data_IF_663420334920
#
_entry.id   IF_663420334920
#
_cell.length_a   1.000
_cell.length_b   1.000
_cell.length_c   1.000
_cell.angle_alpha   90.00
_cell.angle_beta   90.00
_cell.angle_gamma   90.00
#
_symmetry.space_group_name_H-M   'P 1'
#
loop_
_entity.id
_entity.type
_entity.pdbx_description
1 polymer ?
#
# COMPACT_ATOMS: atom_id res chain seq x y z
N UNK A 1 -11.26 -6.26 15.59
CA UNK A 1 -10.68 -6.33 14.60
C UNK A 1 -9.49 -5.33 14.44
N UNK A 2 -8.26 -6.28 14.01
CA UNK A 2 -6.84 -4.79 14.09
C UNK A 2 -7.11 -4.00 12.75
N UNK A 3 -6.32 -2.72 13.22
CA UNK A 3 -6.54 -1.92 12.14
C UNK A 3 -5.75 -2.09 10.91
N UNK A 4 -4.41 -2.63 10.94
CA UNK A 4 -3.28 -3.46 9.98
C UNK A 4 -3.90 -3.66 9.63
N UNK A 5 -4.68 -5.61 10.04
CA UNK A 5 -5.93 -5.97 8.88
C UNK A 5 -6.42 -5.59 8.14
N UNK A 6 -7.31 -4.55 8.31
CA UNK A 6 -7.95 -3.88 7.52
C UNK A 6 -7.70 -3.10 6.59
N UNK A 7 -6.33 -2.13 6.79
CA UNK A 7 -5.40 -1.93 5.94
C UNK A 7 -5.00 -3.12 4.65
N UNK A 8 -4.17 -4.15 5.18
CA UNK A 8 -4.29 -5.30 4.69
C UNK A 8 -5.42 -5.67 3.50
N UNK A 9 -6.28 -5.58 4.22
CA UNK A 9 -7.52 -6.80 3.58
C UNK A 9 -7.84 -5.18 2.16
N UNK A 10 -7.69 -4.23 2.24
CA UNK A 10 -8.17 -3.43 1.30
C UNK A 10 -6.80 -3.40 0.45
N UNK A 11 -5.73 -3.25 0.88
CA UNK A 11 -4.84 -4.03 -0.34
C UNK A 11 -4.53 -5.14 -0.80
N UNK A 12 -4.67 -6.78 -0.26
CA UNK A 12 -4.71 -7.62 -1.17
C UNK A 12 -6.60 -8.57 -1.09
N UNK A 13 -7.74 -7.95 -0.69
CA UNK A 13 -8.69 -8.17 -0.12
C UNK A 13 -9.18 -7.39 -1.42
N UNK A 14 -9.03 -6.61 -2.35
CA UNK A 14 -9.37 -6.07 -3.38
C UNK A 14 -8.99 -6.95 -4.68
N UNK A 15 -9.96 -7.91 -5.12
CA UNK A 15 -10.04 -8.93 -5.94
C UNK A 15 -8.73 -8.71 -7.17
N UNK A 16 -8.11 -9.74 -7.61
CA UNK A 16 -6.95 -10.15 -8.49
C UNK A 16 -7.78 -10.18 -9.53
N UNK A 17 -8.27 -8.75 -9.97
CA UNK A 17 -8.04 -8.27 -11.26
C UNK A 17 -6.70 -7.57 -11.57
N UNK A 18 -5.89 -8.63 -11.27
CA UNK A 18 -4.59 -8.37 -12.18
C UNK A 18 -4.62 -7.77 -13.04
N UNK A 19 -3.98 -6.52 -13.19
CA UNK A 19 -4.26 -6.06 -14.99
C UNK A 19 -4.75 -7.81 -15.99
N UNK A 20 -5.48 -7.45 -16.82
CA UNK A 20 -5.44 -8.43 -17.84
C UNK A 20 -4.29 -6.84 -19.05
N UNK A 21 -3.28 -7.54 -19.22
CA UNK A 21 -2.78 -6.95 -20.92
C UNK A 21 -4.15 -6.73 -21.14
N UNK A 22 -4.71 -6.22 -21.76
CA UNK A 22 -5.63 -6.08 -22.98
C UNK A 22 -4.70 -5.84 -24.00
N UNK A 23 -4.70 -7.39 -25.03
CA UNK A 23 -4.27 -7.64 -25.97
C UNK A 23 -4.72 -7.26 -27.06
N UNK A 24 -4.54 -6.09 -27.40
CA UNK A 24 -4.19 -5.55 -29.17
C UNK A 24 -3.93 -5.89 -29.69
N UNK A 25 -4.73 -7.02 -30.23
CA UNK A 25 -4.38 -7.78 -31.91
C UNK A 25 -3.24 -6.41 -32.30
N UNK A 26 -2.06 -6.48 -33.16
CA UNK A 26 -2.00 -5.80 -34.26
C UNK A 26 -0.77 -6.82 -34.48
N UNK A 27 -0.60 -7.33 -36.07
CA UNK A 27 0.99 -8.38 -36.37
C UNK A 27 1.78 -7.16 -37.01
N UNK A 28 2.70 -7.21 -36.78
CA UNK A 28 4.16 -6.70 -37.49
C UNK A 28 5.52 -7.35 -36.58
N UNK A 29 6.61 -7.68 -36.78
CA UNK A 29 7.81 -7.86 -35.86
C UNK A 29 8.91 -6.97 -36.46
N UNK A 30 9.35 -6.43 -35.45
CA UNK A 30 10.78 -6.16 -35.27
C UNK A 30 11.50 -5.87 -33.77
N UNK A 31 12.59 -7.11 -33.52
CA UNK A 31 13.57 -6.84 -32.90
C UNK A 31 13.82 -5.38 -31.58
N UNK A 32 13.70 -5.91 -30.16
CA UNK A 32 14.88 -5.12 -29.02
C UNK A 32 13.94 -6.49 -27.71
N UNK A 33 15.20 -6.53 -27.48
CA UNK A 33 15.76 -7.59 -26.12
C UNK A 33 15.21 -6.78 -24.88
N UNK A 34 15.48 -7.40 -23.48
CA UNK A 34 14.41 -7.99 -23.01
C UNK A 34 13.76 -7.48 -22.13
N UNK A 35 12.24 -6.92 -22.23
CA UNK A 35 11.51 -6.21 -21.15
C UNK A 35 11.40 -7.88 -20.10
N UNK A 36 11.97 -7.92 -18.91
CA UNK A 36 11.72 -8.91 -18.19
C UNK A 36 10.41 -8.47 -17.28
N UNK A 37 9.39 -8.98 -18.03
CA UNK A 37 7.94 -9.46 -17.09
C UNK A 37 8.32 -10.62 -16.00
N UNK A 38 8.54 -9.91 -14.83
CA UNK A 38 8.46 -10.40 -14.00
C UNK A 38 7.08 -11.10 -13.86
N UNK A 39 6.59 -12.14 -13.83
CA UNK A 39 5.34 -13.35 -13.08
C UNK A 39 5.01 -12.36 -11.89
N UNK A 40 4.64 -11.23 -12.04
CA UNK A 40 4.09 -10.77 -11.08
C UNK A 40 2.63 -11.24 -10.25
N UNK A 41 2.79 -12.89 -9.38
CA UNK A 41 2.25 -13.15 -8.42
C UNK A 41 1.95 -12.35 -7.21
N UNK A 42 3.03 -11.39 -6.96
CA UNK A 42 3.13 -10.07 -5.97
C UNK A 42 2.26 -9.02 -6.08
N UNK A 43 1.46 -8.61 -5.06
CA UNK A 43 0.35 -7.39 -4.91
C UNK A 43 1.50 -6.24 -4.98
N UNK A 44 1.18 -5.52 -6.01
CA UNK A 44 1.96 -4.03 -6.22
C UNK A 44 0.81 -3.35 -5.17
N UNK A 45 1.44 -2.87 -3.56
CA UNK A 45 0.74 -2.40 -2.74
C UNK A 45 0.60 -0.91 -3.43
N UNK A 46 1.26 -0.18 -3.92
CA UNK A 46 0.85 1.60 -4.20
C UNK A 46 0.15 1.13 -5.47
N UNK A 47 0.00 0.35 -6.71
CA UNK A 47 -0.91 0.31 -7.25
C UNK A 47 -2.52 0.29 -6.91
N UNK A 48 -2.20 -0.97 -6.19
CA UNK A 48 -3.55 -1.05 -5.20
C UNK A 48 -4.57 -0.22 -4.50
N UNK A 49 -3.65 0.76 -3.28
CA UNK A 49 -3.99 1.95 -3.06
C UNK A 49 -4.26 3.07 -3.90
N UNK A 50 -3.84 3.09 -4.72
CA UNK A 50 -3.92 3.89 -6.18
C UNK A 50 -5.15 4.01 -6.82
N UNK A 51 -5.71 3.10 -6.69
CA UNK A 51 -6.77 2.30 -7.42
C UNK A 51 -7.94 2.59 -6.37
N UNK A 52 -7.97 2.88 -4.88
CA UNK A 52 -8.95 3.19 -4.50
C UNK A 52 -9.65 4.86 -5.12
N UNK A 53 -10.81 4.84 -5.05
CA UNK A 53 -11.42 6.19 -5.50
C UNK A 53 -11.09 7.08 -4.18
N UNK A 54 -10.63 8.26 -4.87
CA UNK A 54 -10.23 9.36 -3.50
C UNK A 54 -8.08 9.26 -2.88
N UNK A 55 -7.24 8.32 -4.04
CA UNK A 55 -6.36 8.14 -3.61
C UNK A 55 -5.87 9.60 -4.04
N UNK A 56 -6.35 9.86 -5.18
CA UNK A 56 -5.57 11.31 -5.78
C UNK A 56 -5.54 12.26 -4.83
N UNK A 57 -6.84 12.30 -3.94
CA UNK A 57 -7.41 13.70 -2.99
C UNK A 57 -6.43 13.55 -2.09
N UNK A 58 -5.62 12.17 -1.40
CA UNK A 58 -4.90 11.79 -0.29
C UNK A 58 -3.99 11.93 -0.27
N UNK A 59 -3.02 12.33 0.67
CA UNK A 59 -1.38 11.93 0.56
C UNK A 59 -0.98 10.23 1.72
N UNK A 60 -1.75 9.81 1.25
CA UNK A 60 -1.73 8.55 1.81
C UNK A 60 -0.49 7.57 1.78
N UNK A 61 0.59 8.34 1.08
CA UNK A 61 2.09 8.05 0.59
C UNK A 61 3.11 8.63 1.46
N UNK A 62 2.65 9.64 2.10
CA UNK A 62 3.75 10.27 3.10
C UNK A 62 2.76 10.23 4.35
N UNK A 63 1.54 10.58 4.67
CA UNK A 63 0.83 10.44 5.96
C UNK A 63 -0.17 9.24 5.82
N UNK A 64 0.26 8.85 7.28
CA UNK A 64 -0.65 7.07 7.49
C UNK A 64 -1.90 8.04 8.13
N UNK A 65 -2.22 9.43 8.67
CA UNK A 65 -3.72 9.76 8.28
C UNK A 65 -4.68 9.64 7.36
N UNK A 66 -3.96 10.02 6.08
CA UNK A 66 -4.54 9.95 4.77
C UNK A 66 -5.07 8.19 4.31
N UNK A 67 -3.71 7.87 4.83
CA UNK A 67 -3.85 5.95 4.51
C UNK A 67 -4.93 5.32 5.00
N UNK A 68 -5.38 5.79 6.06
CA UNK A 68 -5.87 5.26 7.06
C UNK A 68 -7.83 5.88 6.49
N UNK A 69 -7.79 6.96 6.11
CA UNK A 69 -8.90 7.79 5.45
C UNK A 69 -9.29 6.85 4.23
N UNK A 70 -8.45 6.90 2.99
CA UNK A 70 -8.25 5.90 2.05
C UNK A 70 -9.16 4.88 2.27
N UNK A 71 -9.31 3.98 3.14
CA UNK A 71 -9.36 2.61 3.47
C UNK A 71 -10.80 2.83 4.27
N UNK A 72 -11.11 3.80 4.42
CA UNK A 72 -12.59 4.21 5.13
C UNK A 72 -11.98 3.91 7.15
N UNK A 73 -10.89 3.77 7.19
CA UNK A 73 -11.00 3.95 8.96
C UNK A 73 -10.65 5.59 9.11
N UNK A 74 -10.97 5.69 10.76
CA UNK A 74 -10.63 6.62 11.29
C UNK A 74 -9.98 7.11 11.92
N UNK A 75 -8.96 8.10 11.29
CA UNK A 75 -7.54 8.76 11.43
C UNK A 75 -7.33 8.75 12.73
N UNK A 76 -8.21 8.72 13.56
CA UNK A 76 -7.85 9.32 15.31
C UNK A 76 -7.05 9.05 15.93
N UNK A 77 -6.56 9.77 16.64
CA UNK A 77 -5.02 9.53 17.52
C UNK A 77 -5.22 7.92 18.42
N UNK A 78 -6.33 7.63 18.92
CA UNK A 78 -6.68 6.13 19.38
C UNK A 78 -6.50 5.21 18.21
N UNK A 79 -6.46 4.93 17.48
CA UNK A 79 -6.29 4.62 16.17
C UNK A 79 -4.72 4.40 15.49
N UNK A 80 -4.34 5.46 15.49
CA UNK A 80 -3.13 5.31 15.18
C UNK A 80 -2.23 4.70 16.02
N UNK A 81 -2.39 4.98 17.38
CA UNK A 81 -1.54 4.48 18.95
C UNK A 81 -2.30 2.72 18.70
N UNK A 82 -3.42 2.39 18.47
CA UNK A 82 -4.00 0.97 18.58
C UNK A 82 -2.90 0.09 17.42
N UNK A 83 -2.84 0.76 16.25
CA UNK A 83 -1.90 0.33 14.91
C UNK A 83 -0.33 0.62 15.25
N UNK A 84 0.18 1.10 16.04
CA UNK A 84 1.40 1.70 16.22
C UNK A 84 1.77 0.19 17.55
N UNK A 85 1.22 0.09 18.23
CA UNK A 85 1.28 -1.05 19.38
C UNK A 85 1.03 -2.29 18.87
N UNK A 86 0.29 -2.48 17.73
CA UNK A 86 0.15 -3.53 16.83
C UNK A 86 1.15 -4.14 15.96
N UNK A 87 1.74 -2.92 15.25
CA UNK A 87 3.53 -2.98 14.99
C UNK A 87 4.37 -3.28 15.92
N UNK A 88 4.33 -3.18 17.18
CA UNK A 88 5.49 -2.90 18.04
C UNK A 88 5.99 -1.84 18.64
N UNK A 89 5.23 -0.59 18.24
CA UNK A 89 5.80 0.62 18.75
C UNK A 89 4.87 0.73 19.83
N UNK A 90 4.99 0.71 21.35
CA UNK A 90 4.59 1.21 22.47
C UNK A 90 4.68 2.32 22.50
N UNK A 91 5.90 3.32 21.90
CA UNK A 91 6.13 4.62 22.66
C UNK A 91 4.66 5.91 21.82
N UNK A 92 4.49 5.46 20.66
CA UNK A 92 3.50 6.37 19.50
C UNK A 92 3.29 7.52 20.37
N UNK A 93 3.38 8.76 20.16
CA UNK A 93 2.93 10.04 21.06
C UNK A 93 2.30 11.00 20.28
N UNK A 94 1.92 10.55 18.96
CA UNK A 94 1.01 11.24 17.61
C UNK A 94 1.69 12.59 16.96
N UNK A 95 3.36 12.60 17.05
CA UNK A 95 3.97 13.69 16.84
C UNK A 95 4.28 13.47 14.82
N UNK A 96 4.69 14.60 14.37
CA UNK A 96 5.48 14.20 13.02
C UNK A 96 6.16 13.27 12.80
N UNK A 97 7.13 12.98 13.48
CA UNK A 97 8.06 12.05 13.21
C UNK A 97 7.18 10.51 13.84
N UNK A 98 6.77 10.43 14.50
CA UNK A 98 5.82 9.15 15.03
C UNK A 98 5.06 8.54 13.70
N UNK A 99 4.48 9.87 13.14
CA UNK A 99 3.67 9.43 11.89
C UNK A 99 4.53 9.44 10.68
N UNK A 100 5.06 9.24 10.43
CA UNK A 100 6.27 9.38 9.73
C UNK A 100 6.59 7.65 9.90
N UNK A 101 7.31 7.65 11.28
CA UNK A 101 7.78 5.98 11.06
C UNK A 101 6.72 5.08 11.26
N UNK A 102 5.46 5.31 11.79
CA UNK A 102 4.66 4.24 12.27
C UNK A 102 4.17 4.26 10.21
N UNK A 103 3.99 5.13 9.28
CA UNK A 103 3.77 5.04 8.33
C UNK A 103 4.52 4.13 7.62
N UNK A 104 6.04 3.94 7.63
CA UNK A 104 7.04 3.25 7.12
C UNK A 104 6.97 1.67 7.55
N UNK A 105 6.43 1.60 9.16
CA UNK A 105 6.12 0.66 9.86
C UNK A 105 5.22 -0.47 9.41
N UNK A 106 4.21 0.07 8.81
CA UNK A 106 2.79 -0.12 8.43
C UNK A 106 3.34 -0.78 6.77
N UNK A 107 4.17 -0.17 5.97
CA UNK A 107 4.63 -0.41 4.74
C UNK A 107 5.32 -1.46 4.17
N UNK A 108 6.74 -1.38 5.58
CA UNK A 108 7.43 -2.78 6.08
C UNK A 108 6.71 -3.79 5.97
N UNK A 109 5.58 -3.97 6.95
CA UNK A 109 4.56 -4.90 7.42
C UNK A 109 4.01 -5.29 6.31
N UNK A 110 3.34 -4.55 5.70
CA UNK A 110 2.86 -5.01 4.05
C UNK A 110 3.80 -5.41 3.23
N UNK A 111 4.84 -4.93 3.08
CA UNK A 111 6.01 -6.24 2.05
C UNK A 111 6.07 -7.30 2.81
N UNK A 112 6.69 -7.06 4.32
CA UNK A 112 6.63 -8.46 4.59
C UNK A 112 5.20 -9.53 4.67
N UNK A 113 4.41 -9.39 4.36
CA UNK A 113 3.34 -10.06 4.25
C UNK A 113 3.08 -10.55 2.73
N UNK A 114 3.75 -9.96 2.08
CA UNK A 114 3.81 -10.69 0.24
C UNK A 114 3.64 -9.51 -0.81
N UNK A 115 3.43 -8.13 0.12
CA UNK A 115 3.19 -6.97 -1.22
C UNK A 115 4.60 -6.33 -1.58
N UNK A 116 4.27 -5.89 -2.88
CA UNK A 116 5.44 -5.23 -3.47
C UNK A 116 5.33 -3.54 -3.02
N UNK A 117 5.96 -3.16 -2.05
CA UNK A 117 6.14 -1.51 -1.34
C UNK A 117 7.42 -0.77 -2.01
N UNK A 118 7.26 -0.26 -2.78
CA UNK A 118 7.91 1.22 -4.12
C UNK A 118 9.00 1.66 -2.43
N UNK A 119 9.91 1.83 -3.29
CA UNK A 119 11.24 2.08 -2.05
C UNK A 119 10.59 4.00 -1.21
N UNK A 120 10.01 4.85 -2.09
CA UNK A 120 9.65 5.86 -1.87
C UNK A 120 8.85 5.81 -1.12
N UNK A 121 7.95 4.69 -0.32
CA UNK A 121 6.91 4.65 0.37
C UNK A 121 7.60 3.63 1.81
N UNK A 122 9.05 3.32 1.81
CA UNK A 122 9.93 2.85 2.86
C UNK A 122 10.72 3.89 3.35
N UNK A 123 11.26 5.02 2.54
CA UNK A 123 12.13 5.70 2.52
C UNK A 123 10.77 6.91 3.71
#
# INVERSE_FOLDING_TARGET
>A
MSIFGKIKNAIFGGEAKAAEPETKTAPAPAAAAPAERAAISEVDVAARLDSIPGSDKLNWRTSIVDLMKLVQIDASYGNRKELAQELGNGDYSGSAEDNILLHKQVMNKIAAAGGIVPADLKD
#
